data_IF_391273151961
#
_entry.id   IF_391273151961
#
_cell.length_a   1.000
_cell.length_b   1.000
_cell.length_c   1.000
_cell.angle_alpha   90.00
_cell.angle_beta   90.00
_cell.angle_gamma   90.00
#
_symmetry.space_group_name_H-M   'P 1'
#
loop_
_entity.id
_entity.type
_entity.pdbx_description
1 polymer ?
#
# COMPACT_ATOMS: atom_id res chain seq x y z
N UNK A 1 -11.89 0.01 9.95
CA UNK A 1 -10.43 0.07 9.51
C UNK A 1 -9.99 -0.71 8.35
N UNK A 2 -9.48 -0.43 7.12
CA UNK A 2 -9.43 -0.86 5.97
C UNK A 2 -8.00 -1.21 5.60
N UNK A 3 -7.40 -2.63 5.58
CA UNK A 3 -6.33 -3.50 5.66
C UNK A 3 -6.18 -3.66 4.41
N UNK A 4 -4.99 -3.22 3.58
CA UNK A 4 -4.54 -3.06 2.32
C UNK A 4 -3.29 -4.60 2.41
N UNK A 5 -3.36 -5.74 1.53
CA UNK A 5 -1.88 -6.09 2.25
C UNK A 5 -1.78 -6.11 0.33
N UNK A 6 -0.50 -5.51 0.05
CA UNK A 6 -0.14 -5.04 -1.33
C UNK A 6 0.92 -6.27 -1.37
N UNK A 7 0.92 -7.33 -2.22
CA UNK A 7 1.97 -8.29 -2.76
C UNK A 7 2.97 -7.90 -4.50
N UNK A 8 4.28 -7.81 -4.43
CA UNK A 8 4.57 -7.49 -5.35
C UNK A 8 6.32 -8.24 -5.41
N UNK A 9 6.66 -7.95 -6.05
CA UNK A 9 8.35 -8.94 -6.51
C UNK A 9 9.30 -7.57 -5.53
N UNK A 10 9.79 -8.24 -5.03
CA UNK A 10 11.29 -7.50 -4.46
C UNK A 10 12.11 -6.47 -5.31
N UNK A 11 12.87 -6.20 -4.77
CA UNK A 11 14.26 -5.06 -5.50
C UNK A 11 13.11 -3.46 -5.69
N UNK A 12 11.91 -3.32 -5.25
CA UNK A 12 11.61 -1.74 -4.99
C UNK A 12 12.01 -0.78 -4.37
N UNK A 13 12.64 0.65 -4.71
CA UNK A 13 13.00 1.20 -3.55
C UNK A 13 12.05 1.80 -2.46
N UNK A 14 12.19 2.35 -1.26
CA UNK A 14 11.64 2.65 -0.20
C UNK A 14 10.66 3.67 -0.86
N UNK A 15 11.30 4.50 -1.77
CA UNK A 15 10.18 5.91 -2.37
C UNK A 15 9.18 5.47 -3.53
N UNK A 16 9.32 4.40 -3.73
CA UNK A 16 8.44 3.89 -5.17
C UNK A 16 7.43 3.04 -3.49
N UNK A 17 7.64 2.69 -2.69
CA UNK A 17 6.10 1.97 -1.87
C UNK A 17 5.97 2.77 -1.01
N UNK A 18 6.33 4.05 -0.78
CA UNK A 18 5.74 5.52 -0.42
C UNK A 18 4.76 5.70 -0.86
N UNK A 19 5.05 6.48 -2.23
CA UNK A 19 4.16 6.76 -3.30
C UNK A 19 3.12 5.86 -3.71
N UNK A 20 3.43 4.51 -3.73
CA UNK A 20 2.23 3.64 -3.27
C UNK A 20 1.13 3.26 -2.25
N UNK A 21 1.79 3.21 -1.60
CA UNK A 21 1.06 3.52 -0.09
C UNK A 21 0.25 5.11 0.11
N UNK A 22 0.88 6.11 0.25
CA UNK A 22 0.25 7.62 -0.34
C UNK A 22 -1.36 7.80 -1.14
N UNK A 23 -1.19 6.96 -2.38
CA UNK A 23 -2.22 6.88 -3.41
C UNK A 23 -3.24 5.73 -2.97
N UNK A 24 -2.86 4.32 -2.41
CA UNK A 24 -3.66 3.56 -1.99
C UNK A 24 -4.54 4.11 -0.98
N UNK A 25 -3.78 4.79 0.29
CA UNK A 25 -4.46 5.39 1.23
C UNK A 25 -5.33 6.27 0.77
N UNK A 26 -5.13 7.95 -0.11
CA UNK A 26 -5.74 8.77 0.04
C UNK A 26 -7.06 8.07 -1.19
N UNK A 27 -7.22 6.95 -1.84
CA UNK A 27 -8.11 6.51 -2.62
C UNK A 27 -9.17 5.76 -1.58
N UNK A 28 -8.69 5.24 -0.55
CA UNK A 28 -9.63 4.63 0.16
C UNK A 28 -10.18 5.28 1.06
N UNK A 29 -9.23 6.36 1.62
CA UNK A 29 -10.21 7.90 2.42
C UNK A 29 -11.08 8.34 1.96
N UNK A 30 -11.15 8.86 0.31
CA UNK A 30 -11.63 9.49 -0.52
C UNK A 30 -13.16 8.46 -0.73
N UNK A 31 -12.80 7.37 -1.16
CA UNK A 31 -14.21 6.46 -1.14
C UNK A 31 -14.97 5.83 0.15
N UNK A 32 -14.31 5.78 1.10
CA UNK A 32 -14.80 5.33 2.24
C UNK A 32 -15.30 6.84 3.37
N UNK A 33 -14.68 7.46 3.25
CA UNK A 33 -15.06 9.29 3.12
C UNK A 33 -14.62 8.81 5.45
N UNK A 34 -13.42 7.96 5.08
CA UNK A 34 -12.86 7.45 6.25
C UNK A 34 -11.56 8.65 6.34
N UNK A 35 -10.74 8.88 7.57
CA UNK A 35 -9.53 9.83 8.33
C UNK A 35 -8.23 9.12 7.07
N UNK A 36 -7.26 9.47 7.01
CA UNK A 36 -6.42 8.53 6.51
C UNK A 36 -5.33 7.88 7.66
N UNK A 37 -5.22 8.36 8.84
CA UNK A 37 -4.73 7.26 9.53
C UNK A 37 -5.46 5.96 9.98
N UNK A 38 -6.97 5.74 9.74
CA UNK A 38 -7.84 4.49 9.48
C UNK A 38 -7.74 3.58 8.91
N UNK A 39 -6.81 4.11 7.64
CA UNK A 39 -5.96 3.23 6.58
C UNK A 39 -4.86 2.29 7.09
N UNK A 40 -4.61 0.96 6.78
CA UNK A 40 -3.20 0.30 6.94
C UNK A 40 -3.03 -0.55 5.84
N UNK A 41 -2.22 0.13 5.33
CA UNK A 41 -1.20 -0.69 4.13
C UNK A 41 0.30 -1.61 4.86
N UNK A 42 -0.04 -2.78 4.01
CA UNK A 42 1.22 -3.92 4.04
C UNK A 42 2.09 -3.87 2.88
N UNK A 43 3.18 -3.95 2.35
CA UNK A 43 3.89 -4.58 1.96
C UNK A 43 4.46 -5.93 1.99
N UNK A 44 3.97 -6.95 1.39
CA UNK A 44 4.67 -8.30 1.03
C UNK A 44 5.72 -8.71 -0.11
N UNK A 45 6.68 -8.16 -0.10
CA UNK A 45 7.75 -8.48 -0.88
C UNK A 45 7.79 -10.09 -1.06
N UNK A 46 7.58 -10.61 -2.68
CA UNK A 46 8.08 -11.88 -2.85
C UNK A 46 9.29 -12.23 -3.73
N UNK A 47 9.94 -12.86 -4.01
CA UNK A 47 11.31 -13.40 -4.63
C UNK A 47 10.54 -13.78 -6.01
N UNK A 48 10.32 -13.65 -7.21
CA UNK A 48 10.23 -13.84 -8.20
C UNK A 48 10.38 -14.91 -8.47
N UNK A 49 9.30 -16.02 -9.15
CA UNK A 49 9.67 -17.49 -9.62
C UNK A 49 11.02 -17.45 -10.38
N UNK A 50 11.71 -17.99 -10.71
CA UNK A 50 13.40 -18.72 -11.20
C UNK A 50 12.55 -18.81 -13.54
#
# INVERSE_FOLDING_TARGET
MPFVNITLYEGHPKERKDEIARRVTETITEVCKLPPQAVWVVFNEVTPPD
#
